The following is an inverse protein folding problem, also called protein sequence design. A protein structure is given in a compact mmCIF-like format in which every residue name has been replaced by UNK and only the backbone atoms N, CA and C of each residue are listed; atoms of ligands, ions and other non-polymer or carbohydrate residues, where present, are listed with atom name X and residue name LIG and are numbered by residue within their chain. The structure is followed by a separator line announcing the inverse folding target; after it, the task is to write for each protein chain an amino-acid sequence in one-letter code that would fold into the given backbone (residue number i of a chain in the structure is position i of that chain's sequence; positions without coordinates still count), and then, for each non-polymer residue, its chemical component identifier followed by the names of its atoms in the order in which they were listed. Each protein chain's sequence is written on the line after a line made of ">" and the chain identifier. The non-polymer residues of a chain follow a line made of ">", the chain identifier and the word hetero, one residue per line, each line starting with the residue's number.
data_IF_441643538336
#
_entry.id   IF_441643538336
#
_cell.length_a   1.000
_cell.length_b   1.000
_cell.length_c   1.000
_cell.angle_alpha   90.00
_cell.angle_beta   90.00
_cell.angle_gamma   90.00
#
_symmetry.space_group_name_H-M   'P 1'
#
loop_
_entity.id
_entity.type
_entity.pdbx_description
1 polymer ?
#
# COMPACT_ATOMS: atom_id res chain seq x y z
N UNK A 1 -30.76 9.40 1.26
CA UNK A 1 -30.03 8.57 2.76
C UNK A 1 -28.77 7.60 2.21
N UNK A 2 -27.48 7.37 2.84
CA UNK A 2 -26.55 6.80 1.48
C UNK A 2 -26.33 5.57 2.96
N UNK A 3 -26.93 3.83 2.61
CA UNK A 3 -26.82 3.06 3.68
C UNK A 3 -25.34 2.97 3.90
N UNK A 4 -24.84 2.51 2.62
CA UNK A 4 -23.15 2.21 2.48
C UNK A 4 -22.33 3.24 4.10
N UNK A 5 -23.07 4.26 3.95
CA UNK A 5 -21.91 5.45 4.47
C UNK A 5 -22.18 5.24 5.87
N UNK A 6 -23.50 4.89 6.35
CA UNK A 6 -24.02 4.32 8.25
C UNK A 6 -23.63 3.56 8.14
N UNK A 7 -23.16 2.11 7.48
CA UNK A 7 -23.01 1.01 7.90
C UNK A 7 -21.18 0.78 7.87
N UNK A 8 -20.22 2.07 7.50
CA UNK A 8 -19.24 2.34 7.94
C UNK A 8 -18.93 3.07 9.09
N UNK A 9 -19.89 3.85 9.40
CA UNK A 9 -19.38 4.18 10.52
C UNK A 9 -20.61 3.23 12.19
N UNK A 10 -21.12 2.40 11.92
CA UNK A 10 -21.20 1.18 12.27
C UNK A 10 -19.87 0.35 12.82
N UNK A 11 -19.53 -0.12 11.39
CA UNK A 11 -18.82 -0.93 11.27
C UNK A 11 -16.78 -0.09 12.43
N UNK A 12 -17.14 1.05 11.88
CA UNK A 12 -15.91 1.89 12.75
C UNK A 12 -16.33 2.08 14.21
N UNK A 13 -17.35 2.02 14.81
CA UNK A 13 -17.57 1.92 16.01
C UNK A 13 -17.25 0.79 16.84
N UNK A 14 -18.02 -0.23 15.88
CA UNK A 14 -17.63 -1.66 16.42
C UNK A 14 -16.35 -2.05 16.26
N UNK A 15 -15.11 -2.05 15.56
CA UNK A 15 -13.72 -2.26 15.63
C UNK A 15 -12.87 -1.54 16.52
N UNK A 16 -14.34 -0.53 17.31
CA UNK A 16 -12.74 -0.03 17.80
C UNK A 16 -13.65 1.20 19.22
N UNK A 17 -14.17 -0.22 20.20
CA UNK A 17 -15.21 0.76 21.13
C UNK A 17 -14.56 1.55 22.09
N UNK A 18 -13.26 1.59 22.42
CA UNK A 18 -12.26 2.07 23.62
C UNK A 18 -12.08 3.30 22.99
N UNK A 19 -11.89 3.23 22.00
CA UNK A 19 -11.20 4.79 20.84
C UNK A 19 -11.67 5.28 20.12
N UNK A 20 -12.99 4.74 19.64
CA UNK A 20 -13.61 5.72 18.76
C UNK A 20 -13.71 7.13 18.78
N UNK A 21 -14.02 8.30 18.05
CA UNK A 21 -14.15 9.39 18.14
C UNK A 21 -15.16 9.95 17.18
N UNK A 22 -16.28 10.28 17.29
CA UNK A 22 -17.16 11.52 16.24
C UNK A 22 -17.53 12.30 16.85
N UNK A 23 -17.50 13.39 15.30
CA UNK A 23 -17.94 14.75 15.30
C UNK A 23 -19.69 14.58 15.91
N UNK A 24 -20.03 16.19 16.89
CA UNK A 24 -21.19 16.20 17.36
C UNK A 24 -22.03 15.49 16.26
N UNK A 25 -23.57 15.92 16.53
CA UNK A 25 -24.35 15.66 16.01
C UNK A 25 -25.34 17.40 16.03
N UNK A 26 -25.71 17.42 14.99
CA UNK A 26 -26.71 19.23 14.61
C UNK A 26 -28.22 19.11 14.23
N UNK A 27 -28.66 19.59 15.07
CA UNK A 27 -30.02 19.45 14.89
C UNK A 27 -30.63 20.76 15.60
N UNK A 28 -32.19 20.84 15.18
CA UNK A 28 -32.87 21.67 16.15
C UNK A 28 -33.89 21.14 16.92
N UNK A 29 -34.58 21.74 18.24
CA UNK A 29 -35.70 21.01 19.39
C UNK A 29 -36.34 22.23 18.71
N UNK A 30 -37.90 21.62 18.76
CA UNK A 30 -38.87 22.69 18.53
C UNK A 30 -40.08 23.19 19.94
N UNK A 31 -39.24 22.22 21.13
CA UNK A 31 -39.64 22.55 22.08
C UNK A 31 -38.79 23.31 23.02
N UNK A 32 -39.07 24.14 24.06
CA UNK A 32 -38.53 24.98 24.97
C UNK A 32 -38.06 24.12 26.16
N UNK A 33 -36.59 24.03 26.11
CA UNK A 33 -35.92 23.10 27.01
C UNK A 33 -35.78 23.92 28.65
N UNK A 34 -35.57 23.51 29.36
CA UNK A 34 -35.39 24.10 30.74
C UNK A 34 -33.52 23.66 30.72
N UNK A 35 -33.12 25.23 31.16
CA UNK A 35 -31.43 24.83 31.27
C UNK A 35 -31.19 25.49 32.61
N UNK A 36 -30.41 24.85 33.43
CA UNK A 36 -30.18 24.90 34.91
C UNK A 36 -28.69 25.15 35.04
N UNK A 37 -28.83 27.01 34.99
CA UNK A 37 -27.15 27.00 35.14
C UNK A 37 -26.44 26.31 36.73
N UNK A 38 -25.07 25.92 36.05
CA UNK A 38 -24.24 25.79 37.19
C UNK A 38 -23.20 27.11 38.15
N UNK A 39 -22.41 26.80 38.74
CA UNK A 39 -21.68 28.11 39.66
C UNK A 39 -21.12 28.66 38.29
N UNK A 40 -20.96 28.05 37.08
CA UNK A 40 -19.94 28.52 35.92
C UNK A 40 -21.02 29.11 34.66
N UNK A 41 -20.84 30.53 34.34
CA UNK A 41 -21.64 31.09 33.08
C UNK A 41 -22.02 29.81 32.37
N UNK A 42 -23.16 30.03 31.41
CA UNK A 42 -23.69 29.38 30.23
C UNK A 42 -22.62 27.54 30.26
N UNK A 43 -22.80 27.13 31.71
CA UNK A 43 -22.21 25.92 31.74
C UNK A 43 -23.68 25.64 32.85
N UNK A 44 -24.23 24.27 32.59
CA UNK A 44 -25.14 23.64 33.33
C UNK A 44 -26.08 22.58 32.74
N UNK A 45 -26.95 22.38 33.31
CA UNK A 45 -27.59 20.81 33.03
C UNK A 45 -29.13 21.38 32.21
N UNK A 46 -28.68 20.92 30.83
CA UNK A 46 -30.12 21.13 29.75
C UNK A 46 -31.15 19.61 30.46
N UNK A 47 -31.89 20.00 30.33
CA UNK A 47 -33.53 18.86 30.50
C UNK A 47 -34.77 19.54 29.07
N UNK A 48 -34.72 18.13 28.70
CA UNK A 48 -35.36 18.09 27.64
C UNK A 48 -36.58 16.84 27.51
N UNK A 49 -37.58 17.16 27.31
CA UNK A 49 -38.98 16.25 27.35
C UNK A 49 -38.27 14.98 26.17
N UNK A 50 -38.80 13.88 27.03
CA UNK A 50 -38.50 12.71 26.37
C UNK A 50 -39.76 12.73 24.83
N UNK A 51 -40.61 13.25 24.70
CA UNK A 51 -41.56 13.45 23.66
C UNK A 51 -41.04 14.36 22.81
N UNK A 52 -40.15 15.68 23.19
CA UNK A 52 -39.23 16.57 22.26
C UNK A 52 -39.14 15.57 20.81
N UNK A 53 -39.37 16.08 20.19
CA UNK A 53 -39.13 16.13 18.54
C UNK A 53 -37.28 17.08 18.30
N UNK A 54 -36.70 15.94 17.94
CA UNK A 54 -35.10 16.77 17.68
C UNK A 54 -34.83 16.29 16.08
N UNK A 55 -35.31 17.55 15.15
CA UNK A 55 -34.41 17.28 13.62
C UNK A 55 -33.30 17.73 13.46
N UNK A 56 -32.30 16.33 12.88
CA UNK A 56 -30.97 16.49 13.02
C UNK A 56 -31.20 16.88 11.14
N UNK A 57 -30.19 17.91 11.22
CA UNK A 57 -30.09 18.33 9.94
C UNK A 57 -28.44 17.89 9.26
N UNK A 58 -27.14 17.85 10.29
CA UNK A 58 -26.38 17.43 10.29
C UNK A 58 -25.83 15.95 11.06
N UNK A 59 -25.24 14.84 10.61
CA UNK A 59 -24.83 13.74 11.38
C UNK A 59 -25.80 12.63 11.07
N UNK A 60 -26.61 13.00 10.34
CA UNK A 60 -27.73 11.96 10.14
C UNK A 60 -27.45 10.37 9.81
N UNK A 61 -26.04 10.09 9.01
CA UNK A 61 -25.13 9.12 8.63
C UNK A 61 -24.71 8.74 10.27
N UNK A 62 -24.38 9.52 10.91
CA UNK A 62 -23.92 9.05 12.02
C UNK A 62 -24.71 8.26 12.89
N UNK A 63 -26.04 9.12 13.06
CA UNK A 63 -27.34 8.43 13.79
C UNK A 63 -27.46 7.52 13.84
N UNK A 64 -27.47 6.99 12.09
CA UNK A 64 -28.20 5.29 11.51
C UNK A 64 -26.80 4.51 11.79
N UNK A 65 -25.76 4.84 11.77
CA UNK A 65 -24.60 3.82 12.27
C UNK A 65 -24.74 3.63 13.72
N UNK A 66 -24.95 4.55 14.40
CA UNK A 66 -25.09 4.43 16.09
C UNK A 66 -25.97 3.45 16.56
N UNK A 67 -27.51 3.92 15.56
CA UNK A 67 -28.33 2.98 16.46
C UNK A 67 -27.89 1.58 15.86
N UNK A 68 -27.31 1.62 14.26
CA UNK A 68 -27.03 -0.03 14.05
C UNK A 68 -26.45 -0.62 14.72
N UNK A 69 -25.07 0.02 15.54
CA UNK A 69 -23.91 -0.52 16.15
C UNK A 69 -24.22 -0.76 17.34
N UNK A 70 -25.32 -0.04 18.10
CA UNK A 70 -26.57 -0.03 19.39
C UNK A 70 -26.99 -1.50 19.35
N UNK A 71 -27.84 -1.97 17.90
CA UNK A 71 -28.57 -3.07 18.18
C UNK A 71 -27.68 -4.61 18.31
N UNK A 72 -26.37 -4.70 18.08
CA UNK A 72 -24.94 -5.44 17.93
C UNK A 72 -24.78 -5.57 19.26
N UNK A 73 -24.19 -4.49 19.89
CA UNK A 73 -23.54 -4.01 20.98
C UNK A 73 -24.14 -3.37 22.33
N UNK A 74 -24.09 -3.86 23.34
CA UNK A 74 -25.10 -3.44 24.84
C UNK A 74 -24.44 -2.66 25.32
N UNK A 75 -22.85 -2.73 25.45
CA UNK A 75 -21.80 -2.06 25.90
C UNK A 75 -22.14 -0.41 25.30
N UNK A 76 -22.07 -0.20 24.27
CA UNK A 76 -22.28 0.96 24.10
C UNK A 76 -23.19 1.89 24.05
N UNK A 77 -24.30 1.55 25.21
CA UNK A 77 -25.52 2.16 25.44
C UNK A 77 -25.38 3.23 27.03
N UNK A 78 -23.83 2.96 27.55
CA UNK A 78 -23.00 4.01 28.03
C UNK A 78 -22.17 4.67 27.80
N UNK A 79 -22.05 4.74 26.69
CA UNK A 79 -21.16 5.69 25.88
C UNK A 79 -22.37 6.68 25.33
N UNK A 80 -21.71 8.21 25.24
CA UNK A 80 -22.37 9.17 25.02
C UNK A 80 -21.57 10.41 24.36
N UNK A 81 -22.28 11.07 23.42
CA UNK A 81 -21.71 11.80 22.05
C UNK A 81 -21.94 13.13 21.95
N UNK A 82 -21.37 14.00 21.59
CA UNK A 82 -21.86 15.60 22.03
C UNK A 82 -22.85 15.54 20.78
N UNK A 83 -23.95 16.97 21.11
CA UNK A 83 -25.07 17.04 20.45
C UNK A 83 -25.38 18.63 20.35
N UNK A 84 -25.54 19.51 19.68
CA UNK A 84 -25.58 20.80 19.29
C UNK A 84 -26.90 20.62 18.95
N UNK A 85 -27.81 21.77 19.21
CA UNK A 85 -29.23 21.84 19.24
C UNK A 85 -29.38 23.57 19.37
N UNK A 86 -30.31 23.75 17.94
CA UNK A 86 -30.62 24.79 18.34
C UNK A 86 -32.14 24.90 18.54
N UNK A 87 -32.69 26.13 19.21
CA UNK A 87 -34.22 26.32 19.39
C UNK A 87 -34.80 27.01 18.27
N UNK A 88 -35.99 27.03 18.21
CA UNK A 88 -37.29 27.44 17.15
C UNK A 88 -36.36 27.90 15.73
N UNK A 89 -35.12 27.24 15.13
CA UNK A 89 -35.01 27.38 13.93
C UNK A 89 -36.12 26.88 12.55
N UNK A 90 -36.55 28.00 11.66
CA UNK A 90 -37.52 27.69 10.86
C UNK A 90 -36.90 27.16 9.52
N UNK A 91 -37.82 25.96 8.72
CA UNK A 91 -36.99 25.13 7.65
C UNK A 91 -36.00 25.90 6.82
N UNK A 92 -36.01 27.15 6.29
CA UNK A 92 -35.33 27.63 5.29
C UNK A 92 -34.02 27.85 6.17
N UNK A 93 -34.27 28.30 7.63
CA UNK A 93 -32.79 28.46 8.42
C UNK A 93 -32.23 26.71 8.53
N UNK A 94 -33.05 26.20 8.51
CA UNK A 94 -32.18 24.85 8.84
C UNK A 94 -31.40 24.04 7.16
N UNK A 95 -32.06 24.87 6.31
CA UNK A 95 -31.58 24.62 5.04
C UNK A 95 -30.05 25.37 4.96
N UNK A 96 -30.52 26.34 5.02
CA UNK A 96 -29.38 27.61 5.13
C UNK A 96 -28.05 26.78 6.29
N UNK A 97 -28.23 26.43 7.32
CA UNK A 97 -27.01 25.90 8.22
C UNK A 97 -26.89 24.78 7.88
N UNK A 98 -27.37 23.67 7.05
CA UNK A 98 -26.89 22.92 6.17
C UNK A 98 -26.11 23.44 5.14
N UNK A 99 -26.18 23.76 4.33
CA UNK A 99 -25.46 24.44 3.50
C UNK A 99 -24.29 24.90 3.70
N UNK A 100 -23.88 26.27 5.01
CA UNK A 100 -23.07 26.11 5.60
C UNK A 100 -21.87 25.27 6.40
N UNK A 101 -22.53 24.16 7.06
CA UNK A 101 -21.67 23.43 7.49
C UNK A 101 -21.14 22.83 6.53
N UNK A 102 -21.77 22.09 5.62
CA UNK A 102 -21.15 21.55 4.47
C UNK A 102 -20.40 22.42 3.26
N UNK A 103 -20.71 23.73 3.10
CA UNK A 103 -20.07 24.29 2.31
C UNK A 103 -18.57 25.14 2.89
N UNK A 104 -18.57 25.12 4.27
CA UNK A 104 -17.27 25.80 4.98
C UNK A 104 -16.65 24.51 5.34
N UNK A 105 -16.80 23.12 5.10
CA UNK A 105 -16.06 22.14 5.52
C UNK A 105 -14.67 22.07 4.81
N UNK A 106 -13.44 22.36 5.36
CA UNK A 106 -12.04 22.45 4.68
C UNK A 106 -11.89 20.69 5.31
N UNK A 107 -11.87 19.79 4.23
CA UNK A 107 -10.89 18.29 4.29
C UNK A 107 -9.57 18.81 4.38
N UNK A 108 -9.12 17.70 5.40
CA UNK A 108 -7.47 18.12 5.68
C UNK A 108 -6.91 17.00 4.41
N UNK A 109 -6.03 17.52 4.22
CA UNK A 109 -5.14 16.51 3.11
C UNK A 109 -4.92 15.24 3.45
N UNK A 110 -4.98 14.61 2.34
CA UNK A 110 -4.78 13.20 2.55
C UNK A 110 -3.55 12.56 3.57
N UNK A 111 -2.25 13.32 2.97
CA UNK A 111 -1.19 13.38 3.65
C UNK A 111 -1.18 13.57 5.24
N UNK A 112 -2.10 14.37 5.66
CA UNK A 112 -2.16 14.06 6.94
C UNK A 112 -2.92 13.36 7.99
N UNK A 113 -4.12 13.30 6.97
CA UNK A 113 -4.73 12.24 7.25
C UNK A 113 -4.07 10.63 7.16
N UNK A 114 -2.75 10.62 6.65
CA UNK A 114 -2.25 9.08 6.59
C UNK A 114 -1.42 9.42 7.54
N UNK A 115 -0.70 10.46 7.63
CA UNK A 115 0.33 10.61 8.89
C UNK A 115 -0.19 10.10 10.29
N UNK A 116 -1.21 10.84 10.64
CA UNK A 116 -2.38 10.60 11.70
C UNK A 116 -3.53 8.96 12.05
N UNK A 117 -2.91 8.54 11.06
CA UNK A 117 -3.61 7.25 10.83
C UNK A 117 -2.97 6.16 11.36
N UNK A 118 -3.42 5.82 12.99
CA UNK A 118 -3.41 5.16 13.97
C UNK A 118 -3.59 3.70 14.11
N UNK A 119 -4.84 3.84 12.91
CA UNK A 119 -5.34 2.31 12.55
C UNK A 119 -5.00 1.46 11.09
N UNK A 120 -4.74 2.11 10.28
CA UNK A 120 -4.74 1.29 9.35
C UNK A 120 -3.12 0.65 9.38
N UNK A 121 -2.43 -0.52 8.87
CA UNK A 121 -1.39 -0.65 8.80
C UNK A 121 -0.56 -0.10 7.71
N UNK A 122 -1.15 0.07 6.39
CA UNK A 122 0.04 0.63 5.74
C UNK A 122 0.36 2.15 5.94
N UNK A 123 -0.88 3.19 6.25
CA UNK A 123 -0.16 4.18 7.08
C UNK A 123 1.13 4.31 7.87
N UNK A 124 0.52 3.60 8.87
CA UNK A 124 1.27 3.18 9.80
C UNK A 124 3.21 3.10 9.28
N UNK A 125 3.23 1.70 8.61
CA UNK A 125 4.17 1.55 8.19
C UNK A 125 5.27 2.59 7.06
N UNK A 126 4.41 2.96 6.36
CA UNK A 126 4.79 4.19 6.07
C UNK A 126 5.37 5.64 6.62
N UNK A 127 4.86 5.88 7.35
CA UNK A 127 5.68 6.70 8.10
C UNK A 127 6.77 6.17 9.32
N UNK A 128 6.84 5.13 9.57
CA UNK A 128 7.58 4.31 10.54
C UNK A 128 8.97 4.28 9.29
N UNK A 129 8.60 3.35 8.09
CA UNK A 129 9.32 4.26 6.95
C UNK A 129 10.38 5.14 6.58
N UNK A 130 9.29 6.20 6.64
CA UNK A 130 9.55 7.75 6.40
C UNK A 130 11.01 8.29 7.39
N UNK A 131 10.42 7.55 8.83
CA UNK A 131 10.77 8.00 10.00
C UNK A 131 12.46 7.39 10.39
N UNK A 132 12.81 6.05 10.27
CA UNK A 132 13.17 5.28 10.26
C UNK A 132 14.30 5.08 9.00
N UNK A 133 14.21 4.69 7.80
CA UNK A 133 15.18 4.97 6.61
C UNK A 133 15.72 6.18 6.17
N UNK A 134 16.77 5.79 5.99
CA UNK A 134 17.99 6.94 5.71
C UNK A 134 17.66 7.31 4.28
N UNK A 135 16.58 6.47 3.37
CA UNK A 135 16.77 6.94 1.70
C UNK A 135 15.86 7.94 2.63
N UNK A 136 14.79 8.00 3.37
CA UNK A 136 13.95 9.24 3.21
C UNK A 136 14.08 9.90 4.14
N UNK A 137 14.85 10.25 4.90
CA UNK A 137 15.30 11.25 5.90
C UNK A 137 15.30 12.67 5.49
N UNK A 138 14.51 13.32 6.18
CA UNK A 138 13.93 15.11 5.59
C UNK A 138 13.82 15.30 3.96
N UNK A 139 13.27 14.29 3.18
CA UNK A 139 13.04 13.87 1.72
C UNK A 139 11.64 13.76 1.77
N UNK A 140 10.63 13.97 2.91
CA UNK A 140 9.46 13.53 2.81
C UNK A 140 8.41 14.74 3.66
N UNK A 141 7.24 15.05 2.36
CA UNK A 141 6.19 15.78 3.19
C UNK A 141 4.55 15.40 3.82
N UNK A 142 4.93 15.62 5.17
CA UNK A 142 3.96 14.96 5.93
C UNK A 142 2.77 15.69 6.03
N UNK A 143 2.71 16.64 5.44
CA UNK A 143 1.43 17.33 5.74
C UNK A 143 0.74 17.82 4.62
N UNK A 144 1.09 18.00 3.10
CA UNK A 144 0.83 18.79 2.06
C UNK A 144 0.57 16.95 0.78
N UNK A 145 -0.17 17.42 0.20
CA UNK A 145 -0.55 16.48 -0.77
C UNK A 145 0.05 16.59 -2.15
N UNK A 146 0.93 17.98 -2.38
CA UNK A 146 1.65 18.39 -3.50
C UNK A 146 2.44 19.28 -2.82
N UNK A 147 3.59 19.03 -3.04
CA UNK A 147 4.96 19.86 -2.74
C UNK A 147 5.19 21.34 -3.66
N UNK A 148 5.44 22.54 -2.99
CA UNK A 148 5.49 23.67 -2.96
C UNK A 148 6.75 23.62 -3.89
N UNK A 149 6.69 24.91 -4.57
CA UNK A 149 7.98 24.94 -5.21
C UNK A 149 9.38 25.34 -5.05
N UNK A 150 8.80 25.84 -3.75
CA UNK A 150 10.40 26.28 -2.72
C UNK A 150 10.29 25.45 -1.81
N UNK A 151 9.85 23.96 -1.82
CA UNK A 151 9.92 23.51 -0.42
C UNK A 151 11.24 22.31 -0.36
N UNK A 152 11.82 21.76 0.58
CA UNK A 152 12.96 21.40 0.62
C UNK A 152 12.64 19.53 0.71
N UNK A 153 11.35 19.26 0.62
CA UNK A 153 10.99 18.01 0.44
C UNK A 153 11.03 17.08 -1.45
N UNK A 154 11.18 16.16 -1.44
CA UNK A 154 10.79 15.53 -2.64
C UNK A 154 9.41 15.11 -3.23
N UNK A 155 8.79 14.52 -2.18
CA UNK A 155 7.75 13.68 -1.93
C UNK A 155 6.75 13.84 -0.83
N UNK A 156 5.32 13.94 -1.28
CA UNK A 156 4.41 14.04 -0.22
C UNK A 156 4.31 12.38 0.69
N UNK A 157 4.39 12.13 1.68
CA UNK A 157 3.52 10.88 2.21
C UNK A 157 2.88 10.45 1.39
N UNK A 158 2.04 10.83 1.13
CA UNK A 158 0.72 10.13 0.52
C UNK A 158 1.08 9.75 -1.07
N UNK A 159 1.98 9.84 -1.42
CA UNK A 159 2.63 9.78 -3.17
C UNK A 159 3.24 8.21 -2.49
N UNK A 160 4.54 7.58 -1.46
CA UNK A 160 4.43 7.15 -1.05
C UNK A 160 3.73 5.89 -0.62
N UNK A 161 2.76 6.06 0.09
CA UNK A 161 2.03 5.05 0.10
C UNK A 161 1.18 4.54 -0.56
N UNK A 162 0.59 5.52 -1.26
CA UNK A 162 0.26 4.87 -2.67
C UNK A 162 1.04 3.85 -3.80
N UNK A 163 1.95 4.31 -3.68
CA UNK A 163 3.66 3.14 -4.18
C UNK A 163 3.65 1.98 -3.70
N UNK A 164 3.74 2.16 -2.23
CA UNK A 164 3.70 0.89 -1.44
C UNK A 164 2.51 -0.12 -1.45
N UNK A 165 1.85 0.68 -1.50
CA UNK A 165 0.11 -0.01 -1.78
C UNK A 165 0.30 -0.86 -2.90
N UNK A 166 0.99 -0.39 -3.89
CA UNK A 166 0.92 -0.42 -5.82
C UNK A 166 2.10 -1.84 -5.44
N UNK A 167 2.76 -1.82 -4.73
CA UNK A 167 4.66 -2.43 -4.29
C UNK A 167 4.01 -3.98 -3.84
N UNK A 168 3.11 -3.61 -2.84
CA UNK A 168 2.24 -4.78 -2.23
C UNK A 168 1.31 -5.63 -2.64
N UNK A 169 0.74 -5.26 -3.76
CA UNK A 169 -0.68 -5.23 -4.12
C UNK A 169 -1.46 -5.61 -2.90
N UNK A 170 -1.71 -4.47 -2.40
CA UNK A 170 -2.68 -4.24 -1.15
C UNK A 170 -3.91 -3.49 -1.35
N UNK A 171 -4.97 -3.28 -0.88
CA UNK A 171 -5.87 -2.66 -0.69
C UNK A 171 -5.54 -1.27 0.51
N UNK A 172 -5.95 -0.20 0.39
CA UNK A 172 -5.68 0.87 1.58
C UNK A 172 -6.24 0.26 2.91
N UNK A 173 -6.89 -0.60 3.18
CA UNK A 173 -7.22 -0.68 4.31
C UNK A 173 -7.11 -2.66 5.01
N UNK A 174 -6.03 -2.92 4.45
CA UNK A 174 -5.49 -4.51 4.19
C UNK A 174 -4.94 -4.04 5.74
N UNK A 175 -4.69 -5.54 5.98
CA UNK A 175 -3.89 -5.63 7.38
C UNK A 175 -2.55 -6.11 6.51
N UNK A 176 -1.39 -5.69 6.88
CA UNK A 176 0.09 -6.21 6.61
C UNK A 176 0.28 -7.19 7.42
N UNK A 177 1.34 -8.39 6.60
CA UNK A 177 2.27 -9.46 7.35
C UNK A 177 3.23 -8.88 7.55
N UNK A 178 4.27 -9.54 8.81
CA UNK A 178 5.40 -8.98 8.72
C UNK A 178 6.66 -8.97 7.87
N UNK A 179 6.07 -10.05 6.90
CA UNK A 179 6.87 -10.43 5.95
C UNK A 179 6.52 -9.03 4.82
N UNK A 180 5.32 -8.73 4.42
CA UNK A 180 5.11 -7.45 3.63
C UNK A 180 5.83 -6.35 4.09
N UNK A 181 5.40 -6.39 5.59
CA UNK A 181 6.62 -4.85 6.25
C UNK A 181 8.01 -5.21 5.72
N UNK A 182 8.59 -6.12 6.04
CA UNK A 182 9.76 -6.70 5.56
C UNK A 182 10.26 -6.16 4.29
N UNK A 183 9.50 -6.64 3.25
CA UNK A 183 9.64 -6.28 1.83
C UNK A 183 9.75 -5.16 1.38
N UNK A 184 8.54 -4.78 2.02
CA UNK A 184 8.40 -2.93 1.70
C UNK A 184 10.06 -2.06 2.04
N UNK A 185 10.52 -2.34 3.47
CA UNK A 185 11.55 -1.47 4.38
C UNK A 185 13.03 -2.48 2.90
N UNK A 186 12.96 -3.18 2.41
CA UNK A 186 13.98 -3.87 1.99
C UNK A 186 14.18 -2.88 0.26
N UNK A 187 13.23 -2.98 -0.41
CA UNK A 187 12.43 -2.45 -1.41
C UNK A 187 13.02 -1.16 -1.67
N UNK A 188 12.65 0.06 -0.44
CA UNK A 188 12.48 1.20 -0.39
C UNK A 188 13.94 1.76 -0.31
N UNK A 189 14.81 1.12 0.45
CA UNK A 189 16.14 1.42 1.02
C UNK A 189 16.86 0.80 -0.14
N UNK A 190 16.27 -0.32 -1.19
CA UNK A 190 17.51 -0.72 -1.97
C UNK A 190 17.40 0.63 -3.24
N UNK A 191 16.40 1.18 -3.04
CA UNK A 191 16.04 2.88 -4.18
C UNK A 191 17.28 3.80 -4.01
N UNK A 192 17.28 3.74 -3.14
CA UNK A 192 18.54 5.16 -2.84
C UNK A 192 19.45 5.72 -4.29
N UNK A 193 20.34 4.83 -4.39
CA UNK A 193 21.21 5.18 -5.24
C UNK A 193 20.34 4.71 -7.25
N UNK A 194 19.53 3.62 -7.51
CA UNK A 194 18.96 3.93 -8.58
C UNK A 194 18.15 5.33 -8.98
N UNK A 195 17.20 5.84 -7.89
CA UNK A 195 16.74 7.03 -8.19
C UNK A 195 17.33 8.15 -7.64
N UNK A 196 18.99 8.50 -7.29
CA UNK A 196 19.64 9.32 -7.19
C UNK A 196 19.11 10.40 -5.73
N UNK A 197 18.30 9.74 -4.81
CA UNK A 197 17.36 10.50 -3.53
C UNK A 197 18.69 11.17 -2.65
N UNK A 198 19.43 10.37 -2.50
CA UNK A 198 20.66 11.13 -1.85
C UNK A 198 21.99 11.81 -2.63
N UNK A 199 21.76 11.64 -4.25
CA UNK A 199 23.03 12.08 -4.80
C UNK A 199 22.40 13.69 -4.69
N UNK A 200 21.39 14.55 -5.00
CA UNK A 200 21.65 16.08 -5.06
C UNK A 200 22.15 16.51 -3.53
N UNK A 201 22.10 15.52 -2.73
CA UNK A 201 22.90 16.35 -1.29
C UNK A 201 23.92 16.45 -1.25
N UNK A 202 24.82 15.37 -2.23
CA UNK A 202 26.05 15.28 -2.60
C UNK A 202 26.37 16.36 -3.48
N UNK A 203 25.74 16.88 -4.32
CA UNK A 203 25.64 17.66 -5.34
C UNK A 203 25.93 19.67 -5.07
N UNK A 204 25.12 19.41 -3.86
CA UNK A 204 24.59 20.27 -3.08
C UNK A 204 24.00 21.51 -3.54
N UNK A 205 22.86 20.65 -4.07
CA UNK A 205 21.80 20.92 -4.49
C UNK A 205 20.63 20.56 -3.92
N UNK A 206 19.41 21.83 -4.29
CA UNK A 206 17.87 22.06 -3.66
C UNK A 206 17.22 20.97 -3.93
N UNK A 207 16.08 20.73 -2.76
CA UNK A 207 15.36 19.79 -3.77
C UNK A 207 14.12 20.17 -4.73
N UNK A 208 14.43 21.66 -4.79
CA UNK A 208 13.20 22.19 -5.90
C UNK A 208 14.04 21.91 -6.72
N UNK A 209 15.57 22.28 -7.37
CA UNK A 209 16.26 21.87 -8.51
C UNK A 209 16.01 20.29 -8.98
N UNK A 210 16.48 19.34 -8.09
CA UNK A 210 16.35 18.11 -8.48
C UNK A 210 14.92 17.36 -8.64
N UNK A 211 13.52 18.18 -8.27
CA UNK A 211 12.57 17.91 -8.52
C UNK A 211 12.28 18.63 -10.19
N UNK A 212 12.97 19.74 -10.67
CA UNK A 212 12.82 20.00 -11.97
C UNK A 212 13.83 19.50 -12.98
N UNK A 213 14.36 18.45 -12.37
CA UNK A 213 16.02 18.26 -13.41
C UNK A 213 15.51 16.30 -13.00
N UNK A 214 14.79 15.58 -12.58
CA UNK A 214 14.33 14.29 -12.46
C UNK A 214 13.30 14.30 -12.21
N UNK A 215 12.97 12.50 -12.68
CA UNK A 215 11.46 12.30 -12.56
C UNK A 215 11.38 11.48 -11.16
N UNK A 216 12.08 11.24 -10.80
CA UNK A 216 12.28 10.18 -9.78
C UNK A 216 11.67 11.00 -8.47
N UNK A 217 11.43 12.01 -8.42
CA UNK A 217 10.54 12.50 -7.24
C UNK A 217 9.21 12.83 -7.70
N UNK A 218 8.84 12.23 -8.48
CA UNK A 218 7.26 12.77 -8.87
C UNK A 218 6.08 11.20 -8.85
N UNK A 219 5.13 11.93 -8.58
CA UNK A 219 4.06 11.04 -7.98
C UNK A 219 3.97 9.83 -8.98
N UNK A 220 4.17 10.02 -10.31
CA UNK A 220 4.04 9.09 -11.61
C UNK A 220 5.04 7.72 -11.64
N UNK A 221 5.94 8.41 -10.92
CA UNK A 221 7.28 7.21 -11.76
C UNK A 221 7.09 6.73 -10.04
N UNK A 222 6.84 7.36 -9.11
CA UNK A 222 7.03 6.49 -7.67
C UNK A 222 5.97 5.50 -7.49
N UNK A 223 4.91 5.81 -8.36
CA UNK A 223 3.62 4.72 -8.28
C UNK A 223 4.10 3.65 -9.43
N UNK A 224 4.52 4.28 -10.66
CA UNK A 224 5.40 3.19 -11.46
C UNK A 224 6.34 2.66 -11.10
N UNK A 225 6.84 2.94 -10.01
CA UNK A 225 8.37 2.14 -9.38
C UNK A 225 7.71 0.87 -8.17
N UNK A 226 6.43 1.20 -7.70
CA UNK A 226 5.85 0.37 -6.81
C UNK A 226 5.31 -0.53 -7.88
N UNK A 227 4.83 -0.62 -8.89
CA UNK A 227 4.15 -1.71 -10.01
C UNK A 227 5.45 -2.47 -10.62
N UNK A 228 6.75 -1.67 -10.82
CA UNK A 228 7.96 -2.67 -10.31
C UNK A 228 8.34 -3.68 -9.97
N UNK A 229 8.56 -2.73 -8.60
CA UNK A 229 8.68 -3.79 -7.60
C UNK A 229 7.93 -4.69 -7.23
N UNK A 230 6.78 -4.83 -7.54
CA UNK A 230 5.63 -5.85 -7.51
C UNK A 230 5.50 -6.88 -8.26
N UNK A 231 6.01 -6.48 -9.84
CA UNK A 231 6.08 -7.40 -10.72
C UNK A 231 7.61 -8.04 -10.31
N UNK A 232 9.21 -7.72 -9.73
CA UNK A 232 10.30 -7.89 -9.41
C UNK A 232 10.08 -9.16 -8.25
N UNK A 233 9.92 -8.53 -7.63
CA UNK A 233 8.98 -9.65 -6.07
C UNK A 233 8.06 -10.84 -6.58
N UNK A 234 7.14 -10.81 -7.91
CA UNK A 234 6.45 -12.13 -8.18
C UNK A 234 7.02 -12.81 -8.74
N UNK A 235 7.85 -12.09 -9.93
CA UNK A 235 8.65 -13.36 -10.73
C UNK A 235 10.19 -13.99 -10.27
N UNK A 236 10.42 -13.13 -9.23
CA UNK A 236 12.14 -13.31 -8.94
C UNK A 236 12.71 -13.65 -7.26
N UNK A 237 11.37 -12.95 -6.81
CA UNK A 237 10.95 -13.15 -5.11
C UNK A 237 12.25 -12.21 -4.04
N UNK A 238 13.32 -11.41 -5.11
CA UNK A 238 14.37 -10.31 -4.55
C UNK A 238 13.84 -9.14 -5.25
N UNK A 239 14.81 -8.05 -4.77
CA UNK A 239 14.40 -6.75 -5.80
C UNK A 239 16.38 -6.51 -6.45
N UNK A 240 16.90 -7.55 -6.34
CA UNK A 240 18.69 -7.21 -6.71
C UNK A 240 18.88 -6.25 -8.24
N UNK A 241 17.90 -6.49 -9.54
CA UNK A 241 17.75 -6.22 -10.22
C UNK A 241 17.16 -4.47 -10.29
N UNK A 242 16.72 -4.02 -9.04
CA UNK A 242 16.89 -2.49 -8.55
C UNK A 242 18.21 -1.86 -9.03
N UNK A 243 19.20 -2.39 -8.85
CA UNK A 243 20.55 -1.65 -9.02
C UNK A 243 20.80 -1.64 -10.95
N UNK A 244 19.86 -2.50 -11.50
CA UNK A 244 20.38 -2.15 -13.08
C UNK A 244 19.49 -0.36 -13.37
N UNK A 245 18.84 -0.53 -12.75
CA UNK A 245 18.23 1.19 -12.77
C UNK A 245 19.10 2.23 -12.84
N UNK A 246 20.08 2.02 -12.14
CA UNK A 246 21.27 3.11 -11.51
C UNK A 246 21.51 3.72 -13.11
N UNK A 247 21.89 2.58 -14.20
CA UNK A 247 21.97 3.18 -15.51
C UNK A 247 21.29 3.79 -16.07
N UNK A 248 19.66 3.80 -15.93
CA UNK A 248 18.55 4.45 -16.47
C UNK A 248 18.73 6.51 -16.86
N UNK A 249 18.54 6.69 -17.87
CA UNK A 249 18.43 7.92 -17.58
C UNK A 249 17.26 8.37 -17.09
N UNK A 250 17.04 9.28 -15.80
CA UNK A 250 15.76 9.49 -15.34
C UNK A 250 15.74 11.21 -15.07
N UNK A 251 16.55 11.69 -16.16
CA UNK A 251 16.87 13.12 -16.22
C UNK A 251 15.32 13.56 -17.32
N UNK A 252 14.91 14.43 -16.59
CA UNK A 252 13.23 15.21 -17.27
C UNK A 252 13.66 15.42 -18.67
N UNK A 253 14.70 16.20 -18.97
CA UNK A 253 15.23 16.36 -20.48
C UNK A 253 15.36 14.75 -21.22
N UNK A 254 15.36 13.87 -20.81
CA UNK A 254 15.32 12.52 -21.99
C UNK A 254 14.26 12.40 -22.30
N UNK A 255 14.12 12.10 -23.69
CA UNK A 255 13.40 11.19 -23.98
C UNK A 255 12.92 9.99 -24.05
N UNK A 256 13.49 9.46 -23.01
CA UNK A 256 13.54 8.06 -22.73
C UNK A 256 12.11 7.68 -22.44
N UNK A 257 11.39 8.81 -21.73
CA UNK A 257 10.33 8.91 -20.53
C UNK A 257 9.08 10.01 -21.51
N UNK A 258 9.19 10.63 -22.92
CA UNK A 258 8.52 11.14 -23.33
C UNK A 258 7.65 10.48 -23.70
N UNK A 259 5.95 10.88 -23.55
CA UNK A 259 4.70 10.07 -24.07
C UNK A 259 4.50 8.69 -22.75
N UNK A 260 5.11 8.82 -22.02
CA UNK A 260 4.82 7.91 -20.85
C UNK A 260 4.82 8.53 -19.05
N UNK A 261 5.13 8.96 -18.57
CA UNK A 261 5.20 10.44 -17.52
C UNK A 261 5.81 11.23 -18.13
N UNK A 262 6.28 11.82 -19.03
CA UNK A 262 6.29 13.17 -19.63
C UNK A 262 5.45 13.63 -20.63
N UNK A 263 4.52 14.26 -20.99
CA UNK A 263 3.63 14.95 -22.05
C UNK A 263 4.71 15.39 -22.81
N UNK A 264 4.49 14.93 -24.22
CA UNK A 264 5.17 15.63 -25.27
C UNK A 264 4.67 16.94 -25.87
N UNK A 265 3.36 17.22 -25.22
CA UNK A 265 3.69 18.56 -25.84
C UNK A 265 3.83 20.28 -25.20
N UNK A 266 3.80 19.34 -23.83
CA UNK A 266 3.24 20.41 -22.27
C UNK A 266 4.90 20.41 -21.79
N UNK A 267 5.41 18.98 -22.05
CA UNK A 267 6.50 18.55 -20.78
C UNK A 267 6.29 18.55 -19.29
N UNK A 268 5.07 18.27 -19.27
CA UNK A 268 4.52 18.28 -17.82
C UNK A 268 4.40 17.15 -17.55
N UNK A 269 4.37 16.65 -16.56
CA UNK A 269 4.17 15.42 -15.52
C UNK A 269 2.79 14.65 -16.08
N UNK A 270 2.51 13.34 -16.62
CA UNK A 270 1.12 12.67 -16.59
C UNK A 270 0.97 12.03 -15.02
N UNK A 271 -0.12 12.48 -14.69
CA UNK A 271 -0.87 11.51 -13.46
C UNK A 271 -2.12 10.63 -14.07
N UNK A 272 -2.07 9.75 -15.26
CA UNK A 272 -2.86 8.69 -15.93
C UNK A 272 -2.70 7.45 -15.03
N UNK A 273 -3.32 6.46 -14.80
CA UNK A 273 -3.39 5.19 -14.10
C UNK A 273 -2.37 4.30 -15.64
N UNK A 274 -2.42 5.07 -17.34
CA UNK A 274 -1.81 4.86 -18.13
C UNK A 274 -0.57 4.81 -18.04
N UNK A 275 -0.31 6.15 -18.00
CA UNK A 275 1.13 6.98 -17.66
C UNK A 275 2.11 5.71 -16.47
N UNK A 276 1.21 5.39 -15.30
CA UNK A 276 2.11 4.97 -14.26
C UNK A 276 2.51 3.36 -15.24
N UNK A 277 1.63 2.85 -16.20
CA UNK A 277 1.66 1.76 -16.68
C UNK A 277 3.13 1.67 -17.35
N UNK A 278 2.74 2.39 -18.75
CA UNK A 278 3.59 3.12 -19.62
C UNK A 278 4.92 3.32 -19.27
N UNK A 279 5.34 3.80 -17.70
CA UNK A 279 6.56 4.30 -17.26
C UNK A 279 7.32 3.02 -16.42
N UNK A 280 6.04 2.15 -16.42
CA UNK A 280 6.49 0.77 -15.59
C UNK A 280 7.09 -0.15 -16.35
N UNK A 281 6.82 -0.18 -17.45
CA UNK A 281 6.82 -0.92 -18.92
C UNK A 281 8.16 -0.54 -19.26
N UNK A 282 8.53 0.80 -19.29
CA UNK A 282 9.87 0.99 -20.05
C UNK A 282 11.01 0.31 -18.83
N UNK A 283 10.79 0.86 -17.52
CA UNK A 283 11.67 0.58 -16.53
C UNK A 283 12.08 -1.19 -16.04
N UNK A 284 11.15 -1.90 -16.31
CA UNK A 284 10.96 -3.92 -16.47
C UNK A 284 11.92 -3.49 -17.94
N UNK A 285 11.31 -3.27 -18.95
CA UNK A 285 12.45 -3.72 -20.85
C UNK A 285 14.03 -3.31 -20.35
N UNK A 286 13.77 -2.09 -19.21
CA UNK A 286 15.64 -1.77 -18.59
C UNK A 286 16.16 -2.88 -18.12
N UNK A 287 15.33 -3.24 -17.38
CA UNK A 287 15.79 -4.75 -16.18
C UNK A 287 15.80 -5.57 -16.92
N UNK A 288 15.47 -5.81 -17.89
CA UNK A 288 15.24 -7.34 -18.53
C UNK A 288 14.30 -7.88 -17.62
N UNK A 289 13.36 -7.43 -17.76
CA UNK A 289 12.52 -8.33 -16.65
C UNK A 289 11.10 -8.79 -17.95
N UNK A 290 10.97 -9.69 -17.97
CA UNK A 290 9.49 -10.45 -18.75
C UNK A 290 8.23 -9.32 -18.54
N UNK A 291 7.56 -8.66 -19.52
CA UNK A 291 6.95 -8.06 -19.24
C UNK A 291 5.07 -8.48 -19.72
N UNK A 292 4.01 -8.54 -18.66
CA UNK A 292 3.04 -9.58 -18.41
C UNK A 292 2.22 -9.15 -20.01
N UNK A 293 1.71 -10.43 -20.52
CA UNK A 293 0.46 -9.98 -22.08
C UNK A 293 -0.43 -8.81 -22.17
N UNK A 294 -0.74 -8.20 -21.08
CA UNK A 294 -1.35 -7.29 -20.69
C UNK A 294 -0.75 -6.09 -20.40
N UNK A 295 0.23 -5.49 -20.49
CA UNK A 295 0.89 -4.66 -20.35
C UNK A 295 1.87 -4.50 -21.32
N UNK A 296 2.21 -5.54 -22.07
CA UNK A 296 2.53 -5.67 -23.69
C UNK A 296 1.52 -5.04 -24.86
N UNK A 297 0.18 -5.41 -24.29
CA UNK A 297 -0.92 -5.11 -25.23
C UNK A 297 -0.72 -3.47 -25.07
N UNK A 298 -0.87 -3.23 -23.74
CA UNK A 298 -1.22 -1.73 -23.68
C UNK A 298 -0.07 -0.82 -24.15
N UNK A 299 0.94 -1.30 -23.89
CA UNK A 299 2.17 -0.66 -24.45
C UNK A 299 2.34 -0.59 -26.30
N UNK A 300 2.09 -1.36 -26.89
CA UNK A 300 1.80 -2.07 -28.32
C UNK A 300 1.33 -0.35 -28.01
N UNK A 301 -0.33 -0.21 -27.92
CA UNK A 301 -0.47 1.55 -28.50
C UNK A 301 -0.62 2.55 -28.46
N UNK A 302 0.58 2.44 -27.85
CA UNK A 302 1.56 4.14 -27.48
C UNK A 302 2.62 3.94 -28.80
N UNK A 303 3.47 2.75 -28.37
CA UNK A 303 4.58 1.78 -28.26
C UNK A 303 4.62 1.28 -29.86
N UNK A 304 3.71 1.10 -30.79
CA UNK A 304 4.33 0.14 -31.72
C UNK A 304 5.71 -0.97 -31.65
N UNK A 305 6.73 -0.25 -31.59
CA UNK A 305 7.76 -0.57 -32.32
C UNK A 305 8.96 -1.52 -30.81
N UNK A 306 7.82 -1.28 -30.16
CA UNK A 306 8.78 -2.00 -28.07
C UNK A 306 8.98 -3.18 -28.92
N UNK A 307 10.27 -3.67 -28.50
CA UNK A 307 10.94 -4.63 -28.01
C UNK A 307 10.91 -5.28 -26.56
N UNK A 308 10.08 -5.93 -26.29
CA UNK A 308 10.07 -6.66 -24.74
C UNK A 308 11.15 -7.93 -24.78
N UNK A 309 11.81 -8.19 -23.55
CA UNK A 309 12.53 -8.91 -23.14
C UNK A 309 11.76 -10.52 -23.19
N UNK A 310 12.37 -11.52 -23.99
CA UNK A 310 11.97 -12.78 -23.84
C UNK A 310 12.35 -13.35 -22.84
N UNK A 311 11.03 -14.22 -22.84
CA UNK A 311 10.63 -15.54 -21.54
C UNK A 311 11.91 -16.36 -21.62
N UNK A 312 12.74 -16.83 -20.80
CA UNK A 312 13.98 -17.13 -21.03
C UNK A 312 13.15 -18.52 -21.49
N UNK A 313 13.49 -19.52 -21.67
CA UNK A 313 13.00 -20.77 -22.18
C UNK A 313 12.41 -21.58 -21.05
N UNK A 314 10.83 -21.75 -20.61
CA UNK A 314 10.57 -22.73 -20.14
C UNK A 314 8.88 -23.52 -21.30
N UNK A 315 9.23 -24.31 -22.09
CA UNK A 315 8.50 -25.00 -23.28
C UNK A 315 7.31 -24.50 -23.46
N UNK A 316 7.09 -23.47 -24.38
CA UNK A 316 5.91 -23.32 -25.43
C UNK A 316 4.45 -24.77 -24.96
N UNK A 317 3.46 -23.83 -24.94
CA UNK A 317 1.97 -24.07 -26.18
C UNK A 317 1.15 -23.43 -25.52
N UNK A 318 0.53 -22.60 -26.78
CA UNK A 318 -0.45 -21.48 -27.10
C UNK A 318 -1.82 -22.55 -27.03
N UNK A 319 -3.12 -21.91 -26.48
CA UNK A 319 -3.72 -21.09 -27.27
C UNK A 319 -5.07 -20.10 -26.90
N UNK A 320 -5.44 -19.13 -26.51
CA UNK A 320 -6.84 -19.10 -26.69
C UNK A 320 -7.55 -18.07 -24.60
N UNK A 321 -7.92 -17.28 -25.04
CA UNK A 321 -9.08 -16.11 -24.24
C UNK A 321 -9.36 -15.98 -22.91
N UNK A 322 -9.52 -15.10 -21.89
CA UNK A 322 -9.38 -14.54 -21.03
C UNK A 322 -11.34 -14.24 -21.02
N UNK A 323 -11.57 -15.21 -19.82
CA UNK A 323 -13.04 -15.34 -19.34
C UNK A 323 -13.26 -17.15 -19.02
N UNK A 324 -12.91 -18.02 -18.16
CA UNK A 324 -13.70 -18.65 -17.21
C UNK A 324 -12.81 -19.58 -16.45
N UNK A 325 -12.89 -19.24 -14.91
CA UNK A 325 -13.16 -20.10 -13.54
C UNK A 325 -12.30 -21.35 -13.95
N UNK A 326 -11.15 -21.79 -13.04
CA UNK A 326 -10.74 -22.79 -12.25
C UNK A 326 -11.07 -24.28 -12.69
N UNK A 327 -10.17 -24.65 -13.27
CA UNK A 327 -9.28 -25.86 -13.30
C UNK A 327 -8.35 -26.41 -12.90
N UNK A 328 -7.59 -27.25 -12.07
CA UNK A 328 -5.80 -27.60 -11.63
C UNK A 328 -5.31 -28.12 -12.65
N UNK A 329 -4.47 -27.62 -13.33
CA UNK A 329 -3.56 -28.58 -14.03
C UNK A 329 -1.96 -29.26 -12.99
N UNK A 330 -1.96 -30.22 -12.94
CA UNK A 330 -0.48 -29.96 -11.93
C UNK A 330 0.47 -30.38 -12.54
N UNK A 331 1.67 -29.25 -12.36
CA UNK A 331 2.71 -29.43 -13.05
C UNK A 331 3.44 -30.17 -11.78
N UNK A 332 4.38 -30.98 -12.18
CA UNK A 332 5.10 -32.39 -11.41
C UNK A 332 6.46 -31.43 -11.55
N UNK A 333 7.38 -31.30 -10.37
CA UNK A 333 8.42 -30.54 -9.72
C UNK A 333 9.64 -32.33 -10.21
N UNK A 334 10.58 -31.74 -11.66
CA UNK A 334 11.26 -32.65 -11.58
C UNK A 334 12.79 -32.39 -10.52
N UNK A 335 12.95 -31.93 -9.80
CA UNK A 335 14.07 -31.93 -8.88
C UNK A 335 14.64 -33.12 -8.15
N UNK A 336 15.58 -33.09 -8.16
CA UNK A 336 16.56 -34.25 -7.50
C UNK A 336 15.83 -34.52 -6.35
N UNK A 337 15.67 -33.55 -5.20
CA UNK A 337 15.03 -33.37 -3.83
C UNK A 337 13.70 -33.46 -3.89
N UNK A 338 12.78 -33.43 -5.02
CA UNK A 338 11.28 -32.78 -5.18
C UNK A 338 10.22 -33.89 -4.57
N UNK A 339 10.75 -35.16 -4.61
CA UNK A 339 10.22 -36.13 -3.80
C UNK A 339 10.43 -36.39 -2.54
N UNK A 340 11.77 -35.60 -2.12
CA UNK A 340 11.92 -35.99 -0.73
C UNK A 340 11.03 -35.01 0.12
N UNK A 341 10.99 -33.60 -0.45
CA UNK A 341 10.00 -32.22 0.10
C UNK A 341 8.83 -32.39 -0.43
N UNK A 342 7.93 -33.13 -1.08
CA UNK A 342 6.64 -33.39 -1.17
C UNK A 342 6.70 -35.05 -0.25
N UNK A 343 7.77 -35.59 -0.13
CA UNK A 343 7.15 -36.72 1.03
C UNK A 343 6.98 -35.99 2.39
N UNK A 344 7.69 -34.89 3.14
CA UNK A 344 7.99 -34.51 4.05
C UNK A 344 6.53 -33.53 4.17
N UNK A 345 6.30 -32.63 3.07
CA UNK A 345 5.33 -31.60 3.43
C UNK A 345 4.37 -31.91 2.29
N UNK A 346 3.41 -32.42 1.98
CA UNK A 346 2.51 -33.25 1.07
C UNK A 346 1.56 -31.82 0.77
N UNK A 347 1.27 -30.56 1.51
CA UNK A 347 0.71 -29.33 1.58
C UNK A 347 0.99 -28.60 0.80
N UNK A 348 2.11 -28.71 0.42
CA UNK A 348 3.16 -27.97 -0.62
C UNK A 348 2.87 -27.71 -2.18
N UNK A 349 2.32 -26.65 -2.50
CA UNK A 349 2.15 -26.41 -4.27
C UNK A 349 3.59 -26.96 -4.60
N UNK A 350 3.61 -27.32 -6.26
CA UNK A 350 4.84 -27.82 -7.07
C UNK A 350 5.59 -27.11 -7.32
N UNK A 351 5.53 -25.52 -7.34
CA UNK A 351 6.28 -23.85 -7.37
C UNK A 351 7.35 -24.23 -6.47
N UNK A 352 6.11 -24.47 -5.05
CA UNK A 352 6.98 -24.16 -3.41
C UNK A 352 8.10 -25.60 -3.34
N UNK A 353 7.21 -26.19 -3.58
CA UNK A 353 8.28 -27.64 -3.86
C UNK A 353 9.73 -27.63 -4.43
N UNK A 354 9.37 -26.77 -6.17
CA UNK A 354 10.38 -26.06 -6.98
C UNK A 354 11.61 -25.18 -6.19
N UNK A 355 10.77 -24.32 -5.35
CA UNK A 355 11.43 -23.08 -4.85
C UNK A 355 12.58 -23.72 -3.54
N UNK A 356 11.43 -24.76 -2.60
CA UNK A 356 12.57 -25.30 -1.48
C UNK A 356 13.50 -25.90 -2.42
N UNK A 357 13.51 -27.03 -3.00
CA UNK A 357 14.49 -26.98 -3.87
C UNK A 357 15.73 -27.23 -4.55
N UNK A 358 15.34 -25.53 -5.39
CA UNK A 358 16.47 -24.73 -5.82
C UNK A 358 17.49 -24.02 -4.47
N UNK A 359 16.51 -23.58 -3.34
CA UNK A 359 17.26 -22.88 -2.29
C UNK A 359 18.09 -24.42 -1.02
N UNK A 360 17.85 -25.12 -1.46
CA UNK A 360 18.26 -26.19 -1.16
C UNK A 360 19.72 -26.79 -1.61
N UNK A 361 20.00 -26.30 -3.01
CA UNK A 361 20.84 -26.93 -4.17
C UNK A 361 21.74 -25.57 -4.39
N UNK A 362 21.34 -23.93 -3.82
CA UNK A 362 22.13 -23.08 -3.62
C UNK A 362 22.80 -22.90 -2.46
N UNK A 363 22.26 -23.87 -1.58
CA UNK A 363 22.61 -23.94 0.07
C UNK A 363 24.00 -25.22 -0.16
N UNK A 364 23.68 -26.34 -0.91
CA UNK A 364 24.46 -27.40 -0.85
C UNK A 364 25.84 -26.84 -1.67
N UNK A 365 25.71 -26.27 -2.89
CA UNK A 365 26.65 -25.61 -3.96
C UNK A 365 27.87 -24.56 -2.79
N UNK A 366 26.78 -23.98 -1.71
CA UNK A 366 27.40 -22.84 -1.14
C UNK A 366 28.02 -23.33 -0.30
N UNK A 367 28.43 -24.62 0.39
CA UNK A 367 29.31 -25.47 1.16
C UNK A 367 30.26 -26.40 0.34
N UNK A 368 30.27 -26.17 -1.18
CA UNK A 368 30.94 -26.56 -1.67
C UNK A 368 31.29 -28.26 -2.32
N UNK A 369 29.78 -28.82 -1.91
CA UNK A 369 29.28 -29.66 -2.15
C UNK A 369 28.39 -30.42 -3.73
N UNK A 370 28.53 -31.58 -3.86
CA UNK A 370 27.65 -31.39 -4.97
C UNK A 370 26.41 -32.29 -4.65
N UNK A 371 25.34 -31.75 -5.58
CA UNK A 371 23.77 -32.64 -4.98
C UNK A 371 23.96 -33.92 -4.71
N UNK A 372 24.39 -34.73 -5.45
CA UNK A 372 24.85 -35.96 -5.20
C UNK A 372 25.50 -36.35 -3.84
N UNK A 373 26.74 -35.58 -3.52
CA UNK A 373 26.83 -36.26 -1.92
C UNK A 373 26.73 -35.45 -1.06
N UNK A 374 25.87 -34.57 -1.45
CA UNK A 374 24.44 -33.81 -0.34
C UNK A 374 23.92 -34.82 0.45
N UNK A 375 23.53 -35.75 -0.50
CA UNK A 375 21.53 -36.58 -0.56
C UNK A 375 21.47 -36.46 1.05
N UNK A 376 22.76 -37.33 1.69
CA UNK A 376 21.42 -37.68 3.21
C UNK A 376 21.90 -36.76 4.26
N UNK A 377 22.72 -35.80 3.85
CA UNK A 377 22.57 -34.03 4.95
C UNK A 377 21.63 -33.33 4.70
N UNK A 378 20.74 -33.27 3.02
CA UNK A 378 19.64 -32.66 2.61
C UNK A 378 18.65 -33.22 3.10
N UNK A 379 18.93 -34.80 3.33
CA UNK A 379 18.01 -35.70 3.94
C UNK A 379 17.26 -35.13 5.61
N UNK A 380 18.68 -35.60 6.07
CA UNK A 380 18.32 -34.99 8.15
C UNK A 380 18.11 -33.82 8.19
N UNK A 381 18.49 -32.61 7.50
CA UNK A 381 17.83 -31.68 7.56
C UNK A 381 16.51 -31.39 6.60
N UNK A 382 15.55 -31.86 6.14
CA UNK A 382 14.38 -31.82 5.78
C UNK A 382 13.66 -32.46 6.50
N UNK A 383 14.75 -33.86 7.46
CA UNK A 383 13.59 -34.34 8.50
C UNK A 383 13.25 -33.41 9.56
N UNK A 384 14.47 -32.57 9.98
CA UNK A 384 14.95 -32.01 11.46
C UNK A 384 13.62 -30.89 11.06
N UNK A 385 13.87 -29.79 9.63
CA UNK A 385 12.63 -28.50 9.96
C UNK A 385 11.33 -29.27 10.12
N UNK A 386 10.55 -28.41 10.96
CA UNK A 386 9.12 -28.04 11.39
C UNK A 386 8.52 -27.56 10.37
N UNK A 387 8.98 -26.68 9.89
CA UNK A 387 8.19 -26.04 8.32
C UNK A 387 9.00 -25.98 7.47
N UNK A 388 8.44 -25.89 5.97
CA UNK A 388 9.09 -25.54 4.85
C UNK A 388 9.33 -24.15 4.94
N UNK A 389 10.69 -23.69 4.65
CA UNK A 389 11.22 -22.59 4.08
C UNK A 389 11.57 -22.45 3.62
N UNK A 390 11.60 -21.27 2.45
CA UNK A 390 12.66 -20.76 1.34
C UNK A 390 13.32 -19.91 1.32
N UNK A 391 13.50 -19.41 2.86
CA UNK A 391 14.53 -18.14 3.05
C UNK A 391 15.45 -19.10 3.20
N UNK A 392 16.87 -18.67 2.76
CA UNK A 392 18.22 -18.86 2.56
C UNK A 392 18.78 -19.45 3.31
N UNK A 393 18.88 -18.24 4.24
CA UNK A 393 19.54 -18.17 5.66
C UNK A 393 18.71 -19.21 6.52
N UNK A 394 17.95 -19.66 6.85
CA UNK A 394 17.01 -20.42 7.30
C UNK A 394 17.14 -21.70 6.91
N UNK A 395 17.35 -21.71 6.13
CA UNK A 395 17.85 -23.15 5.33
C UNK A 395 19.47 -23.42 5.34
N UNK A 396 20.69 -22.49 5.27
CA UNK A 396 21.65 -22.62 5.39
C UNK A 396 22.36 -22.97 7.06
N UNK A 397 21.32 -22.28 7.51
CA UNK A 397 21.74 -22.33 9.26
C UNK A 397 21.35 -23.97 9.65
N UNK A 398 20.00 -24.42 9.33
CA UNK A 398 19.65 -26.03 9.43
C UNK A 398 20.63 -27.17 9.05
N UNK A 399 21.13 -26.48 7.29
CA UNK A 399 22.16 -27.60 6.89
C UNK A 399 23.11 -27.44 7.71
N UNK A 400 23.56 -26.34 7.95
CA UNK A 400 25.21 -26.30 8.93
C UNK A 400 25.04 -26.78 9.93
N UNK A 401 23.67 -27.06 10.28
CA UNK A 401 23.78 -28.05 11.95
C UNK A 401 23.98 -29.38 11.79
N UNK A 402 23.25 -29.93 10.29
CA UNK A 402 23.28 -31.24 10.01
C UNK A 402 24.75 -31.60 9.96
N UNK A 403 25.57 -30.63 8.93
CA UNK A 403 27.10 -30.85 9.09
C UNK A 403 27.54 -30.83 10.20
N UNK A 404 28.17 -30.61 11.24
CA UNK A 404 28.31 -30.30 12.76
C UNK A 404 28.05 -31.32 13.26
N UNK A 405 26.92 -31.74 13.60
CA UNK A 405 26.59 -33.41 13.87
C UNK A 405 26.96 -34.24 13.64
#
# INVERSE_FOLDING_TARGET
>A
MNPTRAKKVSQYIQDNLDTYVLTSLTGVINERPEFIESEHANVGLLKVSMDSEVLLFDGQHRTTGIIDALKNTVELRSHSIPLMLFLDMTLPERQQAFSDINGHTVKPSTSISDTYNQRDDLPKLVVEMSNELAVFDGLVDFERNVIGKSSAYLFPIKILKDATARLLGVKANAKLTDEQREIAREFWQACAKPLLWQGFRNWEETADVFRDGYISSHGVFLNAFGVVGQCLLSQYGNVDKLADLSTLNIRRDSDVFVGRCIDEVTGNMLTSVTAIKLTAIKMLCHVHCPVSPELQRLERQYFPDTKFPSELECGTSEDASLDEVFEEVKHRSVHLYADRVRAKWPDLTEAQVDNVCDQIEVVVTGFGETLDSAKESVQCMVNKMRKPSTVLGTIRANYKKVMTE
#
